data_IF_186781564412
#
_entry.id   IF_186781564412
#
_cell.length_a   1.000
_cell.length_b   1.000
_cell.length_c   1.000
_cell.angle_alpha   90.00
_cell.angle_beta   90.00
_cell.angle_gamma   90.00
#
_symmetry.space_group_name_H-M   'P 1'
#
loop_
_entity.id
_entity.type
_entity.pdbx_description
1 polymer ?
#
# COMPACT_ATOMS: atom_id res chain seq x y z
N UNK A 1 -38.65 30.96 -26.39
CA UNK A 1 -37.76 30.07 -26.93
C UNK A 1 -36.22 30.51 -25.72
N UNK A 2 -36.30 30.12 -25.22
CA UNK A 2 -34.69 30.63 -23.91
C UNK A 2 -33.94 30.37 -24.25
N UNK A 3 -32.86 31.34 -24.98
CA UNK A 3 -31.36 30.66 -25.40
C UNK A 3 -30.12 31.40 -24.33
N UNK A 4 -29.81 30.80 -23.77
CA UNK A 4 -28.22 31.27 -22.90
C UNK A 4 -27.22 31.03 -23.29
N UNK A 5 -26.59 32.11 -24.07
CA UNK A 5 -24.90 31.53 -24.58
C UNK A 5 -23.76 31.09 -23.10
N UNK A 6 -23.72 29.74 -23.45
CA UNK A 6 -22.87 29.54 -22.68
C UNK A 6 -21.21 30.44 -22.62
N UNK A 7 -20.80 31.08 -21.45
CA UNK A 7 -19.67 31.96 -21.74
C UNK A 7 -18.53 30.87 -21.49
N UNK A 8 -17.44 31.06 -22.60
CA UNK A 8 -16.21 29.92 -22.33
C UNK A 8 -15.64 30.60 -20.42
N UNK A 9 -16.26 29.76 -19.40
CA UNK A 9 -15.35 29.99 -18.31
C UNK A 9 -13.73 29.36 -18.07
N UNK A 10 -13.31 30.54 -17.30
CA UNK A 10 -12.20 30.14 -16.99
C UNK A 10 -12.37 28.19 -16.43
N UNK A 11 -13.24 27.89 -15.89
CA UNK A 11 -13.56 26.33 -15.84
C UNK A 11 -13.27 25.32 -17.10
N UNK A 12 -13.77 25.76 -18.08
CA UNK A 12 -13.78 25.48 -19.21
C UNK A 12 -12.25 25.16 -19.91
N UNK A 13 -11.51 26.01 -19.64
CA UNK A 13 -10.46 26.41 -20.06
C UNK A 13 -9.15 25.29 -19.15
N UNK A 14 -9.27 25.55 -17.59
CA UNK A 14 -8.88 24.57 -16.80
C UNK A 14 -9.02 23.18 -17.23
N UNK A 15 -10.35 22.87 -17.66
CA UNK A 15 -10.82 21.23 -17.95
C UNK A 15 -9.79 21.00 -19.21
N UNK A 16 -9.95 21.44 -20.24
CA UNK A 16 -8.68 21.63 -21.43
C UNK A 16 -7.69 21.37 -21.34
N UNK A 17 -7.01 22.06 -20.06
CA UNK A 17 -5.38 22.30 -19.89
C UNK A 17 -5.54 20.69 -18.96
N UNK A 18 -6.12 20.00 -18.04
CA UNK A 18 -6.01 19.01 -17.05
C UNK A 18 -6.13 17.86 -18.27
N UNK A 19 -7.08 17.82 -19.19
CA UNK A 19 -7.35 16.88 -20.29
C UNK A 19 -5.90 16.75 -21.24
N UNK A 20 -5.18 17.64 -21.68
CA UNK A 20 -4.13 17.88 -22.21
C UNK A 20 -2.83 16.84 -21.73
N UNK A 21 -2.83 17.55 -20.10
CA UNK A 21 -1.84 17.06 -19.37
C UNK A 21 -1.79 15.40 -18.83
N UNK A 22 -3.27 15.02 -18.70
CA UNK A 22 -3.66 13.50 -18.44
C UNK A 22 -3.43 12.87 -19.68
N UNK A 23 -4.30 13.31 -20.90
CA UNK A 23 -3.73 12.60 -21.89
C UNK A 23 -2.15 12.26 -22.86
N UNK A 24 -1.35 13.34 -21.91
CA UNK A 24 -0.04 13.37 -22.28
C UNK A 24 0.63 11.99 -21.46
N UNK A 25 0.46 12.12 -20.13
CA UNK A 25 0.94 10.88 -19.27
C UNK A 25 0.75 9.51 -19.61
N UNK A 26 -1.06 9.53 -19.60
CA UNK A 26 -1.87 8.26 -20.37
C UNK A 26 -0.82 7.58 -21.32
N UNK A 27 -0.07 7.94 -22.90
CA UNK A 27 0.45 7.66 -23.90
C UNK A 27 1.61 7.73 -23.48
N UNK A 28 2.72 7.95 -22.11
CA UNK A 28 3.80 7.61 -21.75
C UNK A 28 4.09 6.17 -21.35
N UNK A 29 2.59 5.67 -20.82
CA UNK A 29 2.38 4.86 -19.91
C UNK A 29 1.91 3.33 -21.08
N UNK A 30 3.04 2.45 -21.46
CA UNK A 30 2.21 1.36 -22.16
C UNK A 30 0.68 0.61 -21.72
N UNK A 31 0.41 0.83 -20.37
CA UNK A 31 -0.78 0.11 -19.77
C UNK A 31 -0.95 1.12 -18.44
N UNK A 32 -2.45 1.55 -18.93
CA UNK A 32 -3.26 2.04 -18.19
C UNK A 32 -4.22 1.18 -17.22
N UNK A 33 -4.26 0.71 -15.56
CA UNK A 33 -5.77 0.03 -15.54
C UNK A 33 -7.31 1.38 -15.43
N UNK A 34 -8.20 0.71 -15.93
CA UNK A 34 -9.62 0.97 -16.15
C UNK A 34 -10.18 1.05 -14.60
N UNK A 35 -9.53 1.87 -13.46
CA UNK A 35 -9.48 2.37 -12.37
C UNK A 35 -10.91 2.82 -12.00
N UNK A 36 -11.67 2.58 -11.09
CA UNK A 36 -12.85 3.27 -10.65
C UNK A 36 -12.05 3.94 -9.54
N UNK A 37 -12.36 5.28 -9.39
CA UNK A 37 -11.77 6.41 -8.51
C UNK A 37 -12.89 7.25 -7.75
N UNK A 38 -12.35 7.54 -6.55
CA UNK A 38 -12.72 8.40 -5.96
C UNK A 38 -12.66 9.92 -5.94
N UNK A 39 -13.32 10.70 -6.64
CA UNK A 39 -12.89 12.20 -7.01
C UNK A 39 -12.03 13.27 -5.64
N UNK A 40 -11.03 13.64 -6.09
CA UNK A 40 -10.78 14.60 -5.46
C UNK A 40 -9.67 13.92 -4.22
N UNK A 41 -10.05 12.33 -4.21
CA UNK A 41 -8.75 11.84 -3.40
C UNK A 41 -7.73 11.50 -3.73
N UNK A 42 -6.38 11.29 -2.47
CA UNK A 42 -4.56 11.37 -3.00
C UNK A 42 -4.70 10.13 -3.67
N UNK A 43 -4.95 9.04 -3.30
CA UNK A 43 -4.50 7.71 -4.03
C UNK A 43 -5.22 7.89 -5.43
N UNK A 44 -6.32 8.05 -5.61
CA UNK A 44 -6.96 8.20 -7.05
C UNK A 44 -6.38 8.95 -7.82
N UNK A 45 -5.97 10.63 -7.11
CA UNK A 45 -5.55 11.02 -8.44
C UNK A 45 -3.89 10.69 -8.85
N UNK A 46 -3.25 9.85 -7.91
CA UNK A 46 -1.85 9.39 -8.42
C UNK A 46 -2.32 8.22 -9.35
N UNK A 47 -3.07 7.10 -9.08
CA UNK A 47 -3.36 6.42 -10.19
C UNK A 47 -4.01 6.96 -11.41
N UNK A 48 -4.49 8.29 -11.52
CA UNK A 48 -5.28 8.91 -12.93
C UNK A 48 -3.55 9.69 -13.51
N UNK A 49 -2.87 9.72 -12.67
CA UNK A 49 -1.39 10.68 -13.26
C UNK A 49 0.14 9.39 -13.53
N UNK A 50 -0.21 8.49 -12.60
CA UNK A 50 0.65 7.44 -12.72
C UNK A 50 0.60 5.64 -12.80
N UNK A 51 -0.97 5.83 -13.12
CA UNK A 51 -1.57 4.00 -12.81
C UNK A 51 -2.39 3.72 -12.14
N UNK A 52 -0.20 4.31 -11.26
CA UNK A 52 -0.58 3.39 -9.40
C UNK A 52 -0.86 4.36 -8.89
N UNK A 53 -0.71 4.13 -7.40
CA UNK A 53 -0.34 4.36 -6.24
C UNK A 53 0.77 4.21 -5.61
N UNK A 54 1.77 4.92 -5.30
CA UNK A 54 3.38 4.50 -5.14
C UNK A 54 4.23 3.56 -6.13
N UNK A 55 3.44 3.82 -7.69
CA UNK A 55 4.05 2.91 -8.47
C UNK A 55 5.48 2.70 -8.16
N UNK A 56 6.13 3.69 -8.38
CA UNK A 56 7.92 3.60 -8.55
C UNK A 56 8.29 2.89 -7.60
N UNK A 57 7.97 2.66 -5.80
CA UNK A 57 8.38 2.31 -5.12
C UNK A 57 7.87 0.98 -5.01
N UNK A 58 6.44 0.12 -6.12
CA UNK A 58 6.00 -1.21 -6.40
C UNK A 58 6.85 -1.58 -7.00
N UNK A 59 7.12 -0.60 -8.51
CA UNK A 59 7.93 -1.28 -9.43
C UNK A 59 9.52 -1.95 -9.16
N UNK A 60 10.11 -0.62 -8.13
CA UNK A 60 11.26 -1.03 -7.24
C UNK A 60 11.37 -2.33 -6.83
N UNK A 61 10.10 -2.51 -5.90
CA UNK A 61 9.84 -3.76 -5.04
C UNK A 61 10.55 -5.04 -5.65
N UNK A 62 9.08 -4.98 -7.06
CA UNK A 62 9.33 -6.33 -7.71
C UNK A 62 10.71 -6.24 -8.38
N UNK A 63 11.27 -5.43 -8.92
CA UNK A 63 12.85 -5.48 -9.79
C UNK A 63 13.46 -5.72 -8.67
N UNK A 64 13.64 -5.57 -7.23
CA UNK A 64 14.69 -6.23 -6.44
C UNK A 64 14.09 -7.26 -6.05
N UNK A 65 13.18 -7.97 -5.84
CA UNK A 65 12.47 -9.85 -5.23
C UNK A 65 13.21 -10.25 -6.55
N UNK A 66 13.10 -9.74 -7.95
CA UNK A 66 13.54 -10.52 -8.78
C UNK A 66 14.76 -10.57 -9.10
N UNK A 67 15.79 -9.63 -8.41
CA UNK A 67 17.30 -9.71 -8.27
C UNK A 67 17.65 -10.65 -7.68
N UNK A 68 16.70 -10.53 -5.98
CA UNK A 68 17.10 -11.77 -4.69
C UNK A 68 16.91 -12.84 -5.81
N UNK A 69 16.40 -13.27 -6.71
CA UNK A 69 16.39 -14.54 -6.95
C UNK A 69 14.83 -15.30 -6.07
N UNK A 70 13.93 -14.21 -5.88
CA UNK A 70 12.88 -14.26 -5.30
C UNK A 70 11.63 -15.03 -6.06
N UNK A 71 10.95 -15.82 -6.33
CA UNK A 71 10.15 -16.58 -7.00
C UNK A 71 8.29 -15.55 -6.99
N UNK A 72 8.26 -14.88 -7.69
CA UNK A 72 6.54 -14.31 -7.00
C UNK A 72 5.34 -15.29 -8.00
N UNK A 73 5.38 -16.29 -7.04
CA UNK A 73 4.60 -17.17 -7.74
C UNK A 73 3.47 -17.36 -6.01
N UNK A 74 2.41 -17.89 -6.43
CA UNK A 74 1.68 -18.52 -5.16
C UNK A 74 0.84 -17.56 -5.11
N UNK A 75 0.32 -17.05 -3.44
CA UNK A 75 -0.90 -16.27 -3.48
C UNK A 75 -0.80 -14.81 -2.49
N UNK A 76 -0.97 -14.02 -3.33
CA UNK A 76 -0.68 -12.57 -2.30
C UNK A 76 -1.29 -12.22 -1.46
N UNK A 77 -2.29 -11.73 -0.17
CA UNK A 77 -2.39 -10.95 0.44
C UNK A 77 -2.59 -9.60 0.69
N UNK A 78 -3.56 -8.78 0.16
CA UNK A 78 -3.61 -7.13 0.57
C UNK A 78 -4.22 -7.14 1.58
N UNK A 79 -4.13 -6.98 2.80
CA UNK A 79 -4.92 -6.65 3.92
C UNK A 79 -5.02 -4.15 4.04
N UNK A 80 -6.14 -4.23 4.33
CA UNK A 80 -6.15 -3.01 3.75
C UNK A 80 -6.17 -2.46 2.31
N UNK A 81 -6.65 -2.93 1.51
CA UNK A 81 -6.90 -3.11 0.29
C UNK A 81 -7.59 -2.01 -0.63
N UNK A 82 -8.27 -1.22 0.20
CA UNK A 82 -9.09 0.41 0.08
C UNK A 82 -9.76 -0.13 -1.59
N UNK A 83 -9.22 0.89 -2.72
CA UNK A 83 -9.72 0.81 -3.75
C UNK A 83 -9.13 -0.11 -4.55
N UNK A 84 -8.69 -1.37 -4.26
CA UNK A 84 -7.44 -2.32 -5.41
C UNK A 84 -6.67 -1.75 -5.50
N UNK A 85 -5.72 -0.65 -5.51
CA UNK A 85 -4.65 -0.13 -5.61
C UNK A 85 -3.53 -1.31 -6.04
N UNK A 86 -2.97 -1.93 -4.61
CA UNK A 86 -1.75 -2.84 -4.44
C UNK A 86 -2.78 -4.21 -5.18
N UNK A 87 -3.77 -4.50 -5.19
CA UNK A 87 -4.03 -5.81 -5.41
C UNK A 87 -3.99 -6.20 -6.78
N UNK A 88 -4.86 -4.63 -7.41
CA UNK A 88 -4.41 -4.93 -9.28
C UNK A 88 -3.34 -4.83 -9.63
N UNK A 89 -2.62 -4.15 -9.12
CA UNK A 89 -0.76 -4.25 -9.05
C UNK A 89 -0.01 -5.69 -9.34
N UNK A 90 -0.37 -6.38 -7.95
CA UNK A 90 -0.19 -7.51 -7.33
C UNK A 90 -0.46 -8.79 -8.19
N UNK A 91 -2.09 -8.82 -8.58
CA UNK A 91 -2.55 -9.87 -9.62
C UNK A 91 -1.36 -10.09 -11.16
N UNK A 92 -0.53 -9.16 -11.08
CA UNK A 92 -0.01 -9.62 -12.51
C UNK A 92 1.40 -10.12 -12.34
N UNK A 93 1.32 -10.56 -11.37
CA UNK A 93 2.42 -11.23 -10.79
C UNK A 93 2.56 -12.71 -9.50
N UNK A 94 1.18 -12.84 -9.15
CA UNK A 94 0.88 -14.13 -8.38
C UNK A 94 -0.01 -14.94 -9.07
N UNK A 95 -0.33 -16.20 -8.59
CA UNK A 95 -1.68 -16.83 -9.07
C UNK A 95 -2.63 -16.73 -8.72
N UNK A 96 -3.08 -16.08 -7.41
CA UNK A 96 -4.35 -15.78 -6.61
C UNK A 96 -3.24 -14.50 -5.81
N UNK A 97 -4.87 -13.23 -5.46
CA UNK A 97 -4.59 -12.25 -4.72
C UNK A 97 -6.08 -12.32 -4.15
N UNK A 98 -5.68 -12.37 -2.26
CA UNK A 98 -6.86 -12.10 -1.54
C UNK A 98 -7.17 -10.63 -0.93
N UNK A 99 -8.03 -10.24 -1.17
CA UNK A 99 -7.83 -8.60 -1.20
C UNK A 99 -8.77 -8.45 0.25
N UNK A 100 -8.50 -8.19 1.39
CA UNK A 100 -9.89 -7.58 2.60
C UNK A 100 -9.36 -6.09 3.07
N UNK A 101 -10.73 -5.41 2.81
CA UNK A 101 -11.44 -4.08 2.66
C UNK A 101 -12.66 -4.25 3.73
N UNK A 102 -12.28 -3.60 5.25
CA UNK A 102 -13.31 -3.70 5.85
C UNK A 102 -14.65 -2.32 5.56
N UNK A 103 -14.03 -1.10 5.00
CA UNK A 103 -14.70 0.18 4.94
C UNK A 103 -15.83 -0.25 3.41
N UNK A 104 -17.06 -0.55 3.58
CA UNK A 104 -17.70 -0.65 2.53
C UNK A 104 -17.80 0.45 1.41
N UNK A 105 -17.70 1.33 1.59
CA UNK A 105 -17.26 1.69 0.22
C UNK A 105 -16.36 1.99 -0.37
N UNK A 106 -15.33 1.69 0.22
CA UNK A 106 -13.43 1.43 -0.26
C UNK A 106 -13.74 0.14 -1.16
N UNK A 107 -14.36 -0.92 -0.52
CA UNK A 107 -14.70 -2.45 -1.09
C UNK A 107 -15.70 -2.39 -2.22
N UNK A 108 -16.90 -1.57 -2.41
CA UNK A 108 -17.31 -1.23 -3.82
C UNK A 108 -16.60 -0.89 -4.62
N UNK A 109 -15.44 0.06 -4.53
CA UNK A 109 -14.74 0.55 -5.58
C UNK A 109 -13.39 -0.98 -5.75
N UNK A 110 -12.92 -1.43 -4.99
CA UNK A 110 -12.23 -2.86 -4.95
C UNK A 110 -12.99 -3.81 -5.70
N UNK A 111 -14.19 -4.39 -5.14
CA UNK A 111 -15.32 -5.16 -5.88
C UNK A 111 -15.12 -5.20 -7.45
N UNK A 112 -15.23 -3.82 -8.11
CA UNK A 112 -15.26 -3.09 -9.00
C UNK A 112 -14.01 -3.67 -10.23
N UNK A 113 -12.89 -2.52 -8.99
CA UNK A 113 -11.57 -2.94 -9.85
C UNK A 113 -10.82 -4.01 -10.28
N UNK A 114 -11.17 -5.26 -8.93
CA UNK A 114 -10.64 -6.45 -9.04
C UNK A 114 -11.50 -7.07 -10.15
N UNK A 115 -12.39 -6.72 -10.20
CA UNK A 115 -13.51 -7.27 -11.37
C UNK A 115 -12.58 -7.68 -12.60
N UNK A 116 -11.82 -6.38 -12.80
CA UNK A 116 -10.79 -6.61 -14.20
C UNK A 116 -9.86 -7.75 -14.34
N UNK A 117 -9.35 -8.63 -13.36
CA UNK A 117 -8.34 -9.78 -13.23
C UNK A 117 -9.30 -10.70 -12.78
N UNK A 118 -8.86 -11.82 -13.03
CA UNK A 118 -9.72 -13.14 -12.75
C UNK A 118 -8.71 -14.00 -11.50
N UNK A 119 -8.05 -13.18 -10.98
CA UNK A 119 -7.05 -14.05 -10.19
C UNK A 119 -7.26 -13.43 -8.72
N UNK A 120 -8.17 -12.06 -8.57
CA UNK A 120 -8.03 -11.28 -7.31
C UNK A 120 -9.94 -11.80 -6.83
N UNK A 121 -9.83 -12.04 -5.27
CA UNK A 121 -10.69 -11.98 -4.55
C UNK A 121 -10.75 -11.45 -3.35
N UNK A 122 -11.91 -11.03 -2.86
CA UNK A 122 -11.91 -9.70 -2.52
C UNK A 122 -12.68 -10.13 -1.09
N UNK A 123 -12.69 -9.28 -0.13
CA UNK A 123 -14.03 -9.61 1.33
C UNK A 123 -13.74 -8.48 2.26
N UNK A 124 -15.38 -8.59 2.12
CA UNK A 124 -15.81 -6.98 2.89
C UNK A 124 -15.33 -7.27 4.86
N UNK A 125 -14.36 -7.23 5.03
CA UNK A 125 -13.68 -7.73 6.44
C UNK A 125 -12.64 -7.19 6.20
N UNK A 126 -12.29 -7.00 8.03
CA UNK A 126 -11.30 -6.64 8.53
C UNK A 126 -10.35 -7.74 9.34
N UNK A 127 -9.08 -7.93 8.85
CA UNK A 127 -8.25 -8.65 10.00
C UNK A 127 -7.78 -8.07 11.07
N UNK A 128 -7.96 -8.92 11.87
CA UNK A 128 -7.85 -8.74 13.33
C UNK A 128 -7.12 -9.83 14.27
N UNK A 129 -7.02 -10.06 15.21
CA UNK A 129 -6.95 -10.80 16.56
C UNK A 129 -8.03 -11.72 16.64
N UNK A 130 -9.26 -11.24 16.71
CA UNK A 130 -10.47 -11.86 17.24
C UNK A 130 -11.34 -11.63 16.45
N UNK A 131 -12.40 -12.78 15.87
CA UNK A 131 -13.85 -12.52 15.81
C UNK A 131 -14.74 -12.04 16.28
N UNK A 132 -14.78 -10.81 15.71
CA UNK A 132 -16.00 -10.29 16.18
C UNK A 132 -16.43 -8.76 15.31
N UNK A 133 -17.48 -8.23 15.70
CA UNK A 133 -17.93 -6.63 14.82
C UNK A 133 -17.71 -5.82 15.28
N UNK A 134 -17.32 -4.52 14.63
CA UNK A 134 -16.61 -3.53 15.43
C UNK A 134 -17.61 -2.57 14.45
N UNK A 135 -16.54 -1.41 14.60
CA UNK A 135 -17.10 0.25 14.08
C UNK A 135 -15.95 0.85 13.33
N UNK A 136 -16.12 1.03 12.66
CA UNK A 136 -14.71 1.66 11.98
C UNK A 136 -15.42 3.25 11.67
N UNK A 137 -14.48 4.46 12.21
CA UNK A 137 -14.54 5.64 11.98
C UNK A 137 -14.02 6.34 11.03
N UNK A 138 -15.18 6.46 10.09
CA UNK A 138 -13.67 7.49 9.11
C UNK A 138 -13.51 9.25 9.34
N UNK A 139 -12.31 10.11 9.22
CA UNK A 139 -12.34 11.58 9.98
C UNK A 139 -13.41 12.38 8.80
N UNK A 140 -13.71 12.98 8.97
CA UNK A 140 -14.83 14.02 8.43
C UNK A 140 -13.97 14.58 7.14
N UNK A 141 -13.34 14.92 7.16
CA UNK A 141 -12.43 15.57 5.50
C UNK A 141 -11.63 14.00 5.34
N UNK A 142 -11.48 13.40 4.94
CA UNK A 142 -11.35 11.85 4.74
C UNK A 142 -12.27 11.20 3.41
N UNK A 143 -12.64 11.77 2.70
CA UNK A 143 -13.31 11.22 1.07
C UNK A 143 -12.92 9.79 1.71
N UNK A 144 -11.27 9.51 1.33
CA UNK A 144 -11.10 7.86 0.63
C UNK A 144 -11.06 7.14 2.12
N UNK A 145 -11.16 7.39 3.26
CA UNK A 145 -11.04 6.42 4.29
C UNK A 145 -9.45 5.89 4.68
N UNK A 146 -8.58 6.97 4.26
CA UNK A 146 -6.97 6.36 4.61
C UNK A 146 -6.81 6.70 6.05
N UNK A 147 -7.36 7.74 6.73
CA UNK A 147 -6.99 7.54 7.91
C UNK A 147 -8.29 7.27 8.80
N UNK A 148 -8.85 5.90 8.28
CA UNK A 148 -10.34 5.26 9.52
C UNK A 148 -9.41 4.68 10.55
N UNK A 149 -10.08 4.34 11.27
CA UNK A 149 -9.58 3.36 12.40
C UNK A 149 -10.77 2.83 12.81
N UNK A 150 -10.42 1.64 13.90
CA UNK A 150 -11.06 0.62 14.67
C UNK A 150 -11.78 1.26 15.53
N UNK A 151 -13.27 1.43 15.88
CA UNK A 151 -13.38 2.31 17.16
C UNK A 151 -14.39 0.86 17.89
N UNK A 152 -14.22 0.98 18.95
CA UNK A 152 -15.83 0.16 19.49
C UNK A 152 -17.22 0.62 20.01
N UNK A 153 -17.00 1.92 19.69
CA UNK A 153 -18.66 2.41 19.60
C UNK A 153 -19.02 3.62 18.54
N UNK A 154 -19.56 3.86 17.91
CA UNK A 154 -19.60 4.39 17.01
C UNK A 154 -19.17 4.72 15.04
N UNK A 155 -19.92 5.17 14.30
CA UNK A 155 -19.26 4.82 13.01
C UNK A 155 -19.67 3.68 11.77
N UNK A 156 -19.25 3.19 10.86
CA UNK A 156 -19.60 2.57 10.53
C UNK A 156 -18.97 0.69 10.43
N UNK A 157 -20.67 -0.07 10.94
CA UNK A 157 -20.45 -1.22 11.16
C UNK A 157 -19.46 -2.21 10.12
N UNK A 158 -18.60 -3.27 11.08
CA UNK A 158 -17.74 -3.65 10.28
C UNK A 158 -17.17 -5.38 10.86
N UNK A 159 -17.21 -6.07 9.97
CA UNK A 159 -16.18 -7.02 10.51
C UNK A 159 -15.28 -7.63 10.55
N UNK A 160 -14.79 -7.97 12.01
CA UNK A 160 -12.81 -8.16 11.47
C UNK A 160 -13.30 -10.07 12.06
N UNK A 161 -12.09 -10.54 11.50
CA UNK A 161 -11.72 -12.09 11.37
C UNK A 161 -10.52 -11.95 11.62
N UNK A 162 -9.81 -13.46 12.54
CA UNK A 162 -8.67 -13.87 12.04
C UNK A 162 -8.74 -14.49 10.80
N UNK A 163 -7.36 -14.39 10.14
CA UNK A 163 -7.07 -15.18 8.69
C UNK A 163 -6.81 -16.22 8.99
N UNK A 164 -6.42 -16.94 10.22
CA UNK A 164 -6.09 -18.09 10.53
C UNK A 164 -7.70 -19.27 10.59
N UNK A 165 -8.58 -18.25 11.06
CA UNK A 165 -9.97 -19.23 10.52
C UNK A 165 -10.60 -19.02 9.78
N UNK A 166 -10.50 -18.00 8.74
CA UNK A 166 -11.13 -17.73 7.32
C UNK A 166 -10.96 -18.07 5.64
N UNK A 167 -9.28 -18.41 6.11
CA UNK A 167 -8.49 -18.77 4.99
C UNK A 167 -8.27 -20.26 4.38
N UNK A 168 -9.05 -20.15 3.40
CA UNK A 168 -8.53 -21.58 2.26
C UNK A 168 -8.01 -21.14 1.25
N UNK A 169 -6.80 -21.78 0.87
CA UNK A 169 -5.36 -21.16 -0.29
C UNK A 169 -5.90 -22.11 -1.35
N UNK A 170 -5.62 -21.71 -2.06
CA UNK A 170 -5.35 -22.47 -3.25
C UNK A 170 -3.69 -22.78 -3.58
N UNK A 171 -3.14 -21.99 -2.97
CA UNK A 171 -1.92 -22.13 -3.76
C UNK A 171 -0.98 -21.09 -1.79
N UNK A 172 0.38 -22.11 -1.69
CA UNK A 172 1.16 -21.05 -0.70
C UNK A 172 1.55 -19.61 -0.80
N UNK A 173 1.07 -19.03 0.03
CA UNK A 173 1.14 -17.93 0.41
C UNK A 173 2.60 -17.15 0.57
N UNK A 174 2.97 -16.27 -0.18
CA UNK A 174 4.49 -15.86 -0.49
C UNK A 174 4.41 -14.23 0.05
N UNK A 175 3.88 -13.57 -0.46
CA UNK A 175 3.50 -12.46 0.10
C UNK A 175 2.26 -12.09 1.08
N UNK A 176 2.45 -11.02 2.15
CA UNK A 176 1.31 -10.62 2.72
C UNK A 176 1.66 -8.85 3.01
N UNK A 177 0.61 -8.12 2.45
CA UNK A 177 0.78 -6.89 2.55
C UNK A 177 0.15 -6.28 3.50
N UNK A 178 0.41 -5.56 4.40
CA UNK A 178 -0.69 -4.89 5.82
C UNK A 178 -0.30 -3.13 5.49
N UNK A 179 -1.41 -2.65 5.72
CA UNK A 179 -1.67 -1.10 5.48
C UNK A 179 -2.78 -0.71 6.08
N UNK A 180 -2.86 -0.49 7.41
CA UNK A 180 -4.23 -0.86 8.30
C UNK A 180 -3.75 0.46 9.59
N UNK A 181 -3.23 1.54 9.09
CA UNK A 181 -3.44 2.25 9.93
C UNK A 181 -2.55 2.71 10.81
N UNK A 182 -2.12 1.53 11.66
CA UNK A 182 -1.75 1.42 13.07
C UNK A 182 -2.37 0.06 13.69
N UNK A 183 -2.79 -1.01 13.21
CA UNK A 183 -3.28 -2.38 13.35
C UNK A 183 -2.84 -3.14 13.31
N UNK A 184 -1.90 -3.28 12.63
CA UNK A 184 -1.05 -4.05 12.15
C UNK A 184 -0.58 -5.52 13.07
N UNK A 185 -0.18 -5.25 14.16
CA UNK A 185 0.19 -5.99 15.27
C UNK A 185 -1.31 -6.85 15.51
N UNK A 186 -2.26 -6.19 15.44
CA UNK A 186 -3.19 -7.08 15.68
C UNK A 186 -4.15 -7.96 14.48
N UNK A 187 -3.72 -7.48 13.72
CA UNK A 187 -3.95 -8.27 12.45
C UNK A 187 -2.61 -9.48 12.26
N UNK A 188 -1.30 -9.07 12.20
CA UNK A 188 -0.57 -10.61 12.64
C UNK A 188 -0.51 -11.23 13.67
N UNK A 189 -1.33 -11.09 14.76
CA UNK A 189 -1.93 -12.27 15.73
C UNK A 189 -3.02 -12.85 15.68
N UNK A 190 -3.61 -12.49 14.20
CA UNK A 190 -4.56 -13.37 13.82
C UNK A 190 -4.43 -14.21 12.72
N UNK A 191 -3.26 -13.93 12.45
CA UNK A 191 -2.48 -15.02 11.68
C UNK A 191 -1.16 -15.94 11.86
N UNK A 192 -1.48 -15.91 12.91
CA UNK A 192 -0.42 -17.31 13.59
C UNK A 192 0.15 -18.08 13.21
N UNK A 193 -0.52 -18.71 12.46
CA UNK A 193 -0.80 -20.30 11.78
C UNK A 193 -0.41 -20.09 10.75
N UNK A 194 -0.83 -18.96 9.99
CA UNK A 194 -0.07 -18.38 7.92
C UNK A 194 0.95 -17.91 8.64
N UNK A 195 1.37 -17.69 9.62
CA UNK A 195 3.04 -16.96 9.18
C UNK A 195 3.94 -18.28 9.77
N UNK A 196 3.50 -19.24 10.63
CA UNK A 196 4.32 -20.24 10.95
C UNK A 196 4.55 -21.08 9.68
N UNK A 197 3.06 -21.75 8.93
CA UNK A 197 3.58 -22.52 7.93
C UNK A 197 3.72 -22.14 6.83
N UNK A 198 3.24 -21.02 6.12
CA UNK A 198 3.96 -20.18 4.62
C UNK A 198 4.97 -19.60 4.67
N UNK A 199 5.47 -18.54 6.51
CA UNK A 199 6.48 -17.87 6.36
C UNK A 199 6.70 -16.86 4.73
N UNK A 200 5.84 -16.14 4.80
CA UNK A 200 5.33 -15.32 4.02
C UNK A 200 6.34 -14.16 4.18
N UNK A 201 6.86 -13.57 2.54
CA UNK A 201 7.69 -11.91 2.72
C UNK A 201 6.33 -11.11 3.37
N UNK A 202 6.30 -10.38 4.20
CA UNK A 202 5.71 -9.26 5.10
C UNK A 202 6.29 -8.00 4.58
N UNK A 203 5.50 -7.26 3.70
CA UNK A 203 5.80 -6.01 3.36
C UNK A 203 4.39 -5.09 4.46
N UNK A 204 4.79 -3.97 4.71
CA UNK A 204 3.61 -3.14 5.59
C UNK A 204 4.21 -1.93 5.62
N UNK A 205 3.26 -1.02 6.19
CA UNK A 205 3.46 0.89 6.34
C UNK A 205 3.72 1.07 7.91
N UNK A 206 4.32 1.58 7.86
CA UNK A 206 5.12 2.31 9.31
C UNK A 206 5.04 3.35 9.82
N UNK A 207 4.32 4.22 10.42
CA UNK A 207 4.41 5.36 10.92
C UNK A 207 4.94 5.22 11.86
N UNK A 208 5.92 6.58 12.13
CA UNK A 208 6.69 7.48 12.55
C UNK A 208 6.05 7.31 13.96
N UNK A 209 4.85 7.25 14.60
CA UNK A 209 4.67 7.74 15.75
C UNK A 209 4.34 6.04 16.50
N UNK A 210 4.52 4.98 15.59
CA UNK A 210 4.85 3.70 16.68
C UNK A 210 5.49 3.09 17.27
N UNK A 211 6.76 4.07 16.88
CA UNK A 211 8.12 3.91 16.92
C UNK A 211 8.26 3.95 18.38
N UNK A 212 8.45 3.38 19.62
CA UNK A 212 8.74 3.92 20.79
C UNK A 212 10.00 4.92 20.92
N UNK A 213 10.31 5.52 22.69
CA UNK A 213 11.00 6.03 22.58
C UNK A 213 12.06 6.13 22.30
N UNK A 214 13.01 4.55 22.64
CA UNK A 214 14.13 3.31 22.40
C UNK A 214 14.09 3.09 21.31
N UNK A 215 13.51 3.68 20.60
CA UNK A 215 13.53 3.29 18.87
C UNK A 215 12.63 1.70 18.42
N UNK A 216 12.32 0.99 19.45
CA UNK A 216 12.02 -0.37 19.40
C UNK A 216 10.54 -0.09 18.50
N UNK A 217 9.99 -1.28 18.11
CA UNK A 217 8.55 -1.14 16.88
C UNK A 217 7.97 -2.39 17.18
N UNK A 218 6.51 -2.28 17.44
CA UNK A 218 6.11 -3.82 18.21
C UNK A 218 5.53 -4.34 17.25
N UNK A 219 5.33 -4.09 15.99
CA UNK A 219 5.56 -4.81 14.86
C UNK A 219 6.68 -5.90 14.12
N UNK A 220 7.68 -5.21 14.65
CA UNK A 220 9.03 -5.37 14.18
C UNK A 220 9.44 -6.61 15.19
N UNK A 221 9.52 -6.63 16.33
CA UNK A 221 9.49 -7.26 17.48
C UNK A 221 8.79 -8.72 17.39
N UNK A 222 7.72 -8.66 16.89
CA UNK A 222 6.67 -9.60 17.28
C UNK A 222 6.75 -10.21 16.17
N UNK A 223 7.47 -9.47 14.94
CA UNK A 223 7.87 -10.91 13.31
C UNK A 223 8.90 -10.94 13.72
N UNK A 224 9.98 -10.51 14.93
CA UNK A 224 11.54 -11.36 14.72
C UNK A 224 11.22 -12.53 15.77
N UNK A 225 9.96 -12.20 16.85
CA UNK A 225 10.09 -13.44 17.89
C UNK A 225 9.23 -14.47 16.70
N UNK A 226 9.23 -14.30 15.69
CA UNK A 226 8.24 -15.75 15.01
C UNK A 226 9.17 -15.97 14.06
N UNK A 227 10.78 -15.63 14.08
CA UNK A 227 11.90 -16.08 12.90
C UNK A 227 11.91 -14.74 11.96
N UNK A 228 11.31 -13.85 11.66
CA UNK A 228 12.03 -12.98 10.72
C UNK A 228 12.86 -12.01 11.13
N UNK A 229 14.19 -12.17 10.28
CA UNK A 229 15.41 -11.88 11.01
C UNK A 229 16.36 -11.13 9.84
N UNK A 230 15.81 -10.81 8.75
CA UNK A 230 16.42 -9.38 7.95
C UNK A 230 14.57 -8.59 7.68
N UNK A 231 15.07 -7.33 7.70
CA UNK A 231 14.36 -6.04 7.33
C UNK A 231 14.71 -5.69 6.43
N UNK A 232 14.00 -4.78 5.31
CA UNK A 232 14.23 -3.96 4.48
C UNK A 232 13.47 -2.69 4.06
N UNK A 233 14.47 -1.57 4.01
CA UNK A 233 13.00 -0.37 3.64
C UNK A 233 13.46 0.20 2.66
N UNK A 234 12.81 0.78 1.66
CA UNK A 234 12.51 1.98 0.98
C UNK A 234 12.75 3.26 1.21
N UNK A 235 14.08 4.00 0.21
CA UNK A 235 14.01 5.25 0.52
C UNK A 235 13.64 5.75 -0.75
N UNK A 236 12.79 6.46 -1.25
CA UNK A 236 12.41 7.03 -2.50
C UNK A 236 12.61 8.85 -2.45
N UNK A 237 13.94 9.57 -2.55
CA UNK A 237 14.04 10.67 -2.55
C UNK A 237 13.14 11.52 -3.48
N UNK A 238 12.15 11.34 -4.02
CA UNK A 238 11.10 12.08 -4.42
C UNK A 238 9.78 11.99 -3.32
N UNK A 239 9.67 10.75 -3.01
CA UNK A 239 8.42 11.25 -1.28
C UNK A 239 9.14 11.44 -0.19
N UNK A 240 10.21 11.37 0.22
CA UNK A 240 10.72 11.68 1.71
C UNK A 240 10.85 13.00 1.36
N UNK A 241 9.88 13.06 2.77
CA UNK A 241 9.40 14.79 2.92
C UNK A 241 10.71 15.39 3.33
N UNK A 242 10.43 16.29 2.42
CA UNK A 242 12.28 17.18 2.65
C UNK A 242 11.53 18.05 4.46
N UNK A 243 12.65 17.94 5.26
CA UNK A 243 12.16 18.22 6.54
C UNK A 243 11.78 19.62 6.41
N UNK A 244 10.73 20.44 6.64
CA UNK A 244 10.24 22.27 7.41
C UNK A 244 11.62 23.04 7.32
N UNK A 245 12.84 22.50 7.65
CA UNK A 245 13.94 22.81 8.03
C UNK A 245 14.81 23.19 6.84
N UNK A 246 14.90 22.57 5.90
CA UNK A 246 15.60 23.09 4.46
C UNK A 246 15.47 24.16 4.01
N UNK A 247 16.33 24.35 3.40
CA UNK A 247 16.49 26.43 3.21
C UNK A 247 16.17 26.41 1.34
N UNK A 248 15.56 27.83 1.30
CA UNK A 248 15.20 27.96 -0.20
C UNK A 248 16.14 27.25 -1.08
N UNK A 249 16.76 27.17 -1.31
CA UNK A 249 18.34 27.01 -1.96
C UNK A 249 18.08 25.11 -1.91
N UNK A 250 17.90 24.43 -1.27
CA UNK A 250 18.09 22.91 -0.89
C UNK A 250 16.51 22.44 -1.75
N UNK A 251 15.32 23.11 -1.67
CA UNK A 251 14.55 22.91 -2.25
C UNK A 251 14.24 22.68 -3.90
N UNK A 252 15.21 23.99 -4.50
CA UNK A 252 15.33 24.49 -5.53
C UNK A 252 16.05 23.13 -6.21
N UNK A 253 16.98 23.08 -5.53
CA UNK A 253 18.15 22.07 -6.21
C UNK A 253 17.24 20.52 -6.05
N UNK A 254 16.59 20.13 -5.43
CA UNK A 254 15.83 19.18 -4.96
C UNK A 254 15.18 18.73 -6.34
N UNK A 255 14.18 19.99 -6.55
CA UNK A 255 12.78 20.26 -7.98
C UNK A 255 13.94 19.83 -8.91
N UNK A 256 15.07 20.68 -9.17
CA UNK A 256 15.85 20.67 -10.66
C UNK A 256 16.36 19.12 -10.76
N UNK A 257 16.48 18.27 -9.77
CA UNK A 257 17.23 17.00 -9.53
C UNK A 257 15.62 16.37 -10.29
N UNK A 258 14.72 16.27 -9.73
CA UNK A 258 13.41 15.54 -9.62
C UNK A 258 13.32 15.67 -11.32
N UNK A 259 13.73 16.94 -11.85
CA UNK A 259 12.88 17.75 -13.30
C UNK A 259 14.13 16.92 -14.52
N UNK A 260 15.12 16.60 -13.93
CA UNK A 260 16.42 15.80 -14.14
C UNK A 260 15.51 14.45 -14.50
N UNK A 261 15.46 13.97 -13.85
CA UNK A 261 15.16 12.45 -13.37
C UNK A 261 16.78 11.94 -12.67
N UNK A 262 17.26 12.85 -11.65
CA UNK A 262 18.43 12.13 -11.26
C UNK A 262 18.25 11.92 -9.79
N UNK A 263 17.31 12.09 -9.24
CA UNK A 263 16.44 11.12 -8.13
C UNK A 263 16.57 9.56 -7.76
N UNK A 264 16.74 9.19 -6.44
CA UNK A 264 16.89 7.58 -6.82
C UNK A 264 15.79 6.98 -5.92
N UNK A 265 15.55 5.92 -5.84
CA UNK A 265 14.75 4.95 -5.12
C UNK A 265 16.47 3.87 -4.61
N UNK A 266 16.49 3.35 -3.35
CA UNK A 266 16.85 2.77 -2.63
C UNK A 266 16.67 1.79 -1.73
N UNK A 267 16.83 0.42 -1.44
CA UNK A 267 16.44 -0.54 -0.60
C UNK A 267 17.91 -0.54 -0.19
N UNK A 268 17.15 -0.14 1.07
CA UNK A 268 18.75 -0.75 2.46
C UNK A 268 18.05 -2.22 3.51
N UNK A 269 18.58 -2.31 3.28
CA UNK A 269 18.59 -4.18 4.24
C UNK A 269 19.06 -4.19 5.64
N UNK A 270 18.52 -4.83 6.47
CA UNK A 270 19.27 -4.47 8.00
C UNK A 270 18.57 -5.85 8.75
N UNK A 271 19.19 -5.34 9.83
CA UNK A 271 18.84 -6.23 10.78
C UNK A 271 17.38 -5.32 12.03
N UNK A 272 16.56 -5.83 12.56
CA UNK A 272 15.92 -5.13 13.27
C UNK A 272 15.90 -4.05 14.15
N UNK A 273 17.20 -4.15 14.66
CA UNK A 273 17.30 -2.90 15.69
C UNK A 273 18.33 -1.72 14.87
N UNK A 274 18.45 -1.87 13.21
CA UNK A 274 19.05 -0.90 12.97
C UNK A 274 17.68 -0.38 11.65
N UNK A 275 16.61 0.04 11.86
CA UNK A 275 15.70 0.50 11.04
C UNK A 275 15.37 1.66 11.74
N UNK A 276 15.44 2.79 10.41
CA UNK A 276 15.46 4.49 11.52
C UNK A 276 13.81 4.58 11.63
N UNK A 277 13.55 4.71 13.28
CA UNK A 277 12.66 5.52 14.06
C UNK A 277 12.12 6.56 12.86
N UNK A 278 11.53 6.89 11.63
CA UNK A 278 10.21 7.49 11.16
C UNK A 278 9.67 6.78 10.15
N UNK A 279 8.85 7.76 9.64
CA UNK A 279 7.60 6.77 8.65
C UNK A 279 8.33 5.83 7.66
N UNK A 280 7.64 4.78 7.30
CA UNK A 280 8.39 3.91 5.99
C UNK A 280 7.20 4.12 5.44
N UNK A 281 6.95 4.37 3.95
CA UNK A 281 6.11 3.41 3.14
C UNK A 281 5.66 1.99 3.27
N UNK A 282 7.22 1.22 2.82
CA UNK A 282 7.08 -0.07 2.43
C UNK A 282 8.26 -0.27 3.84
N UNK A 283 8.11 -0.99 4.97
CA UNK A 283 9.10 -2.15 4.97
C UNK A 283 8.84 -3.82 5.32
N UNK A 284 9.88 -4.64 4.74
CA UNK A 284 10.16 -5.98 4.02
C UNK A 284 11.00 -6.58 5.21
N UNK A 285 9.87 -7.79 6.10
CA UNK A 285 10.05 -8.47 7.28
C UNK A 285 10.60 -9.83 6.06
N UNK A 286 11.89 -10.64 6.28
CA UNK A 286 12.21 -11.54 5.53
C UNK A 286 12.35 -12.84 6.71
N UNK A 287 11.24 -14.18 6.74
CA UNK A 287 12.14 -14.91 7.80
C UNK A 287 13.50 -15.24 7.55
N UNK A 288 14.10 -15.89 8.51
CA UNK A 288 15.42 -16.74 8.16
C UNK A 288 14.93 -18.07 7.29
N UNK A 289 14.30 -18.73 6.93
CA UNK A 289 14.42 -20.06 6.03
C UNK A 289 14.48 -19.64 4.64
N UNK A 290 14.08 -18.40 4.19
CA UNK A 290 13.82 -17.79 3.00
C UNK A 290 15.53 -16.74 2.96
N UNK A 291 16.08 -16.45 4.25
CA UNK A 291 17.03 -15.29 3.96
C UNK A 291 18.47 -16.68 2.94
N UNK A 292 18.50 -17.62 3.08
CA UNK A 292 19.27 -18.35 2.22
C UNK A 292 19.62 -18.33 1.04
N UNK A 293 18.14 -17.98 0.18
CA UNK A 293 18.11 -18.15 -0.70
C UNK A 293 18.06 -16.34 -1.65
N UNK A 294 18.65 -15.54 -0.49
CA UNK A 294 18.82 -14.28 -1.83
C UNK A 294 20.23 -13.77 -1.74
N UNK A 295 20.58 -12.99 -2.65
CA UNK A 295 22.18 -12.70 -2.84
C UNK A 295 22.27 -11.93 -1.88
N UNK A 296 23.42 -12.16 -1.16
CA UNK A 296 24.27 -11.14 -0.54
C UNK A 296 23.64 -10.49 0.35
N UNK A 297 22.07 -10.84 1.51
CA UNK A 297 21.51 -10.06 2.27
C UNK A 297 22.70 -10.17 3.50
#
# INVERSE_FOLDING_TARGET
MFQQRIKNTPIHRQRRRAKRVLSKLQKQKNWYPNFAIIANERISLSIVVEGFFEAEELDFFIKWINYQGFELQGTAIDIGANIGNHSVFFARYFEQVLSFEPNPVSYYFLKYNSSLEENIETYNVGISDSNKNSFLKIPDNDIGGCGAYISNHGGTPIQLVKLDDFLETKYPITLIKIDIEGYELNALRGMNKVLEFHKPMILFEQLENEFQKNGKNNVIEYLSALGYTKFAYIENENTTKYSRKQGYFSKKIHSLKRDLGLLKIKMFVTDKDCIPARYHTFIIAIHKDNVKKYRDL
#
